data_IF_939178275858
#
_entry.id   IF_939178275858
#
_cell.length_a   1.000
_cell.length_b   1.000
_cell.length_c   1.000
_cell.angle_alpha   90.00
_cell.angle_beta   90.00
_cell.angle_gamma   90.00
#
_symmetry.space_group_name_H-M   'P 1'
#
loop_
_entity.id
_entity.type
_entity.pdbx_description
1 polymer ?
#
# COMPACT_ATOMS: atom_id res chain seq x y z
N UNK A 1 -68.57 -15.38 -25.24
CA UNK A 1 -68.70 -14.49 -23.46
C UNK A 1 -68.79 -15.37 -22.56
N UNK A 2 -67.86 -15.52 -21.25
CA UNK A 2 -67.78 -15.61 -19.94
C UNK A 2 -67.81 -17.23 -20.19
N UNK A 3 -67.13 -18.24 -19.57
CA UNK A 3 -66.12 -18.04 -17.97
C UNK A 3 -65.66 -18.76 -17.55
N UNK A 4 -64.55 -19.50 -17.90
CA UNK A 4 -63.43 -19.59 -16.55
C UNK A 4 -64.07 -20.69 -15.39
N UNK A 5 -63.09 -21.79 -15.43
CA UNK A 5 -63.07 -22.46 -14.22
C UNK A 5 -61.19 -23.18 -14.01
N UNK A 6 -60.62 -22.51 -13.55
CA UNK A 6 -59.73 -22.99 -12.62
C UNK A 6 -59.54 -24.60 -12.14
N UNK A 7 -58.20 -25.60 -12.68
CA UNK A 7 -57.67 -26.20 -12.02
C UNK A 7 -56.33 -25.99 -12.50
N UNK A 8 -55.50 -25.39 -11.52
CA UNK A 8 -54.26 -25.28 -11.16
C UNK A 8 -53.70 -26.74 -10.52
N UNK A 9 -52.98 -27.23 -11.23
CA UNK A 9 -52.18 -28.51 -10.83
C UNK A 9 -51.05 -28.04 -10.62
N UNK A 10 -50.35 -27.51 -9.38
CA UNK A 10 -48.99 -26.90 -9.08
C UNK A 10 -48.67 -28.21 -8.58
N UNK A 11 -48.08 -28.85 -9.44
CA UNK A 11 -46.92 -29.87 -9.56
C UNK A 11 -45.36 -29.30 -9.53
N UNK A 12 -44.50 -28.67 -9.02
CA UNK A 12 -43.59 -28.17 -8.18
C UNK A 12 -42.80 -27.94 -7.22
N UNK A 13 -42.54 -29.63 -6.83
CA UNK A 13 -41.44 -29.43 -5.45
C UNK A 13 -40.63 -28.48 -5.70
N UNK A 14 -41.04 -27.37 -4.71
CA UNK A 14 -40.23 -26.23 -4.01
C UNK A 14 -39.24 -27.34 -2.90
N UNK A 15 -38.06 -28.41 -3.26
CA UNK A 15 -37.25 -28.53 -2.28
C UNK A 15 -36.69 -27.14 -1.68
N UNK A 16 -37.72 -27.28 -0.31
CA UNK A 16 -37.23 -25.86 0.77
C UNK A 16 -35.45 -26.03 1.13
N UNK A 17 -34.99 -25.43 0.50
CA UNK A 17 -33.29 -25.36 1.06
C UNK A 17 -33.32 -24.99 2.08
N UNK A 18 -33.04 -25.71 2.81
CA UNK A 18 -32.84 -25.24 4.51
C UNK A 18 -31.47 -25.62 4.66
N UNK A 19 -30.71 -24.43 4.78
CA UNK A 19 -29.49 -24.07 4.79
C UNK A 19 -29.08 -24.93 6.37
N UNK A 20 -28.70 -26.34 6.91
CA UNK A 20 -28.06 -27.01 7.42
C UNK A 20 -26.57 -26.77 8.19
N UNK A 21 -26.16 -25.78 7.45
CA UNK A 21 -24.62 -25.37 7.91
C UNK A 21 -24.92 -24.50 9.15
N UNK A 22 -24.03 -24.93 9.82
CA UNK A 22 -24.53 -24.35 11.41
C UNK A 22 -22.98 -23.29 10.98
N UNK A 23 -23.32 -21.79 11.49
CA UNK A 23 -22.54 -20.88 11.60
C UNK A 23 -21.37 -21.07 12.14
N UNK A 24 -20.15 -21.60 11.87
CA UNK A 24 -18.83 -22.02 12.51
C UNK A 24 -18.08 -20.43 12.60
N UNK A 25 -18.35 -20.76 14.17
CA UNK A 25 -17.97 -18.97 15.01
C UNK A 25 -15.85 -19.46 14.12
N UNK A 26 -15.66 -18.31 13.26
CA UNK A 26 -13.76 -18.37 13.45
C UNK A 26 -13.46 -17.72 14.56
N UNK A 27 -12.75 -18.62 15.57
CA UNK A 27 -11.96 -18.02 16.65
C UNK A 27 -11.36 -16.74 16.08
N UNK A 28 -11.68 -15.77 16.69
CA UNK A 28 -10.73 -14.38 16.47
C UNK A 28 -9.42 -14.52 17.27
N UNK A 29 -8.71 -14.27 16.89
CA UNK A 29 -6.97 -14.18 17.28
C UNK A 29 -7.10 -12.92 17.92
N UNK A 30 -6.02 -13.29 19.32
CA UNK A 30 -5.93 -11.94 20.18
C UNK A 30 -5.60 -10.83 19.23
N UNK A 31 -6.05 -9.63 19.67
CA UNK A 31 -6.04 -8.75 19.11
C UNK A 31 -4.47 -7.75 20.23
N UNK A 32 -4.89 -8.62 21.23
CA UNK A 32 -3.37 -8.28 22.05
C UNK A 32 -2.00 -7.77 21.40
N UNK A 33 -1.55 -6.51 21.89
CA UNK A 33 -0.05 -6.01 21.67
C UNK A 33 1.22 -6.95 21.79
N UNK A 34 0.87 -7.38 23.11
CA UNK A 34 1.83 -8.26 23.74
C UNK A 34 1.71 -9.65 23.04
N UNK A 35 0.97 -9.98 22.69
CA UNK A 35 0.73 -11.86 21.78
C UNK A 35 1.38 -11.11 20.57
N UNK A 36 0.50 -10.16 19.81
CA UNK A 36 1.36 -9.55 18.65
C UNK A 36 3.06 -9.64 18.31
N UNK A 37 3.69 -8.39 19.78
CA UNK A 37 4.42 -8.91 19.95
C UNK A 37 5.36 -10.23 19.67
N UNK A 38 5.37 -11.09 20.69
CA UNK A 38 5.83 -12.43 21.18
C UNK A 38 5.60 -12.65 19.53
N UNK A 39 4.84 -13.23 18.70
CA UNK A 39 4.01 -13.60 17.41
C UNK A 39 5.65 -13.23 17.04
N UNK A 40 5.28 -11.62 16.67
CA UNK A 40 6.73 -11.25 15.68
C UNK A 40 7.70 -11.60 16.36
N UNK A 41 8.35 -11.27 17.71
CA UNK A 41 9.69 -12.00 18.26
C UNK A 41 10.13 -13.64 17.46
N UNK A 42 9.36 -14.56 17.49
CA UNK A 42 9.60 -15.71 17.31
C UNK A 42 9.35 -15.69 15.95
N UNK A 43 9.19 -14.76 15.08
CA UNK A 43 9.56 -14.87 13.64
C UNK A 43 8.56 -16.17 13.34
N UNK A 44 7.43 -16.22 13.57
CA UNK A 44 6.65 -17.58 13.07
C UNK A 44 5.68 -17.37 11.85
N UNK A 45 5.85 -16.28 11.70
CA UNK A 45 4.75 -16.03 10.13
C UNK A 45 5.01 -14.42 9.34
N UNK A 46 5.24 -14.82 8.51
CA UNK A 46 5.72 -13.69 7.43
C UNK A 46 4.77 -12.54 6.96
N UNK A 47 3.79 -12.44 7.48
CA UNK A 47 2.52 -11.40 8.05
C UNK A 47 2.33 -10.85 9.14
N UNK A 48 2.76 -11.38 10.53
CA UNK A 48 2.74 -11.28 11.69
C UNK A 48 3.25 -9.28 11.95
N UNK A 49 4.11 -8.85 11.21
CA UNK A 49 4.52 -7.40 11.35
C UNK A 49 3.15 -6.61 10.90
N UNK A 50 2.67 -6.92 9.77
CA UNK A 50 1.07 -5.91 9.77
C UNK A 50 0.19 -6.55 10.43
N UNK A 51 -0.16 -7.48 11.05
CA UNK A 51 -1.04 -7.40 12.46
C UNK A 51 -0.92 -6.58 13.42
N UNK A 52 0.67 -6.54 13.53
CA UNK A 52 0.60 -5.94 14.70
C UNK A 52 1.00 -4.51 14.31
N UNK A 53 1.05 -3.67 13.29
CA UNK A 53 0.92 -2.11 13.24
C UNK A 53 -0.44 -1.92 13.38
N UNK A 54 -1.26 -2.44 13.23
CA UNK A 54 -2.93 -2.34 13.48
C UNK A 54 -3.14 -1.78 15.01
N UNK A 55 -1.89 -2.23 15.89
CA UNK A 55 -2.21 -1.78 17.25
C UNK A 55 -0.69 -1.00 18.15
N UNK A 56 -0.23 -0.20 16.40
CA UNK A 56 0.72 1.14 17.01
C UNK A 56 0.05 2.17 16.46
N UNK A 57 -0.16 3.59 17.28
CA UNK A 57 -0.36 4.56 17.03
C UNK A 57 0.90 5.13 16.60
N UNK A 58 1.06 5.80 14.98
CA UNK A 58 2.65 6.67 14.80
C UNK A 58 2.60 7.78 15.88
N UNK A 59 3.86 7.88 16.79
CA UNK A 59 3.99 8.77 17.50
C UNK A 59 3.97 9.96 17.05
N UNK A 60 4.62 10.25 15.24
CA UNK A 60 4.78 11.71 14.73
C UNK A 60 4.53 11.50 13.56
N UNK A 61 3.50 12.58 13.17
CA UNK A 61 2.96 12.31 11.48
C UNK A 61 3.96 14.02 10.60
N UNK A 62 4.68 13.77 10.22
CA UNK A 62 5.25 14.56 8.87
C UNK A 62 4.17 15.17 7.52
N UNK A 63 3.62 16.09 7.02
CA UNK A 63 3.53 16.12 6.30
C UNK A 63 3.81 17.05 5.04
N UNK A 64 3.38 17.30 4.25
CA UNK A 64 4.23 18.26 2.80
C UNK A 64 5.56 17.52 3.17
N UNK A 65 6.46 16.75 3.25
CA UNK A 65 7.34 16.24 3.02
C UNK A 65 7.97 16.53 1.61
N UNK A 66 9.10 17.13 1.57
CA UNK A 66 9.72 17.48 0.56
C UNK A 66 10.29 16.11 -0.47
N UNK A 67 9.85 15.83 -1.23
CA UNK A 67 10.40 14.77 -2.09
C UNK A 67 10.86 15.02 -3.97
N UNK A 68 12.10 14.12 -3.99
CA UNK A 68 12.24 14.01 -5.38
C UNK A 68 10.93 14.06 -6.52
N UNK A 69 11.14 14.14 -7.43
CA UNK A 69 10.26 14.38 -8.83
C UNK A 69 10.16 13.17 -9.05
N UNK A 70 9.27 12.90 -8.18
CA UNK A 70 8.45 10.68 -8.71
C UNK A 70 7.39 10.58 -8.23
N UNK A 71 6.57 9.28 -8.47
CA UNK A 71 5.49 9.01 -7.63
C UNK A 71 5.75 7.67 -7.42
N UNK A 72 5.94 8.26 -5.67
CA UNK A 72 6.07 6.77 -4.49
C UNK A 72 4.86 5.73 -4.92
N UNK A 73 5.53 4.87 -4.96
CA UNK A 73 4.29 3.82 -4.84
C UNK A 73 4.09 2.84 -3.67
N UNK A 74 5.05 1.96 -3.61
CA UNK A 74 4.74 1.06 -2.17
C UNK A 74 6.42 0.18 -1.55
N UNK A 75 6.28 0.15 -0.81
CA UNK A 75 7.56 -0.84 -0.03
C UNK A 75 7.18 -2.35 -0.83
N UNK A 76 8.30 -3.15 -1.21
CA UNK A 76 8.27 -4.15 -1.38
C UNK A 76 7.94 -4.89 0.25
N UNK A 77 7.52 -6.12 -0.21
CA UNK A 77 7.09 -7.32 0.77
C UNK A 77 7.93 -7.41 1.72
N UNK A 78 9.24 -7.43 2.11
CA UNK A 78 10.14 -7.27 2.65
C UNK A 78 10.62 -5.79 3.71
N UNK A 79 9.99 -5.01 3.04
CA UNK A 79 10.11 -3.88 3.98
C UNK A 79 11.33 -2.82 3.84
N UNK A 80 12.27 -3.68 2.65
CA UNK A 80 13.71 -2.59 2.95
C UNK A 80 13.70 -1.31 1.97
N UNK A 81 13.10 -1.92 1.15
CA UNK A 81 12.88 -0.76 -0.55
C UNK A 81 11.15 -0.48 -0.62
N UNK A 82 11.63 1.00 -1.14
CA UNK A 82 10.44 1.30 -1.60
C UNK A 82 10.58 2.13 -3.24
N UNK A 83 9.65 1.62 -4.02
CA UNK A 83 9.57 1.81 -5.72
C UNK A 83 8.70 2.63 -5.51
N UNK A 84 9.82 3.80 -6.71
CA UNK A 84 8.68 4.91 -6.96
C UNK A 84 8.84 4.99 -8.73
N UNK A 85 8.02 5.54 -9.60
CA UNK A 85 8.28 5.74 -10.97
C UNK A 85 8.50 7.26 -11.14
N UNK A 86 9.73 7.77 -11.95
CA UNK A 86 9.92 8.48 -12.27
C UNK A 86 9.05 9.86 -12.92
N UNK A 87 8.99 10.99 -13.12
CA UNK A 87 8.25 12.08 -12.50
C UNK A 87 7.63 11.92 -14.50
N UNK A 88 8.20 11.21 -15.31
CA UNK A 88 8.06 11.66 -16.46
C UNK A 88 7.51 10.07 -17.11
N UNK A 89 7.80 8.77 -16.35
CA UNK A 89 7.32 7.61 -16.11
C UNK A 89 8.08 6.85 -16.77
N UNK A 90 9.78 7.67 -17.32
CA UNK A 90 10.60 6.82 -18.00
C UNK A 90 11.32 5.61 -17.48
N UNK A 91 11.42 6.01 -16.13
CA UNK A 91 12.09 4.98 -14.97
C UNK A 91 11.74 4.79 -13.63
N UNK A 92 11.89 3.20 -13.38
CA UNK A 92 11.45 3.01 -11.57
C UNK A 92 12.77 3.30 -11.15
N UNK A 93 12.25 4.19 -9.84
CA UNK A 93 13.41 4.45 -9.13
C UNK A 93 13.37 3.55 -7.73
N UNK A 94 13.98 2.33 -7.29
CA UNK A 94 14.31 1.98 -5.95
C UNK A 94 15.28 2.66 -5.29
N UNK A 95 14.35 2.89 -3.92
CA UNK A 95 15.13 3.34 -2.38
C UNK A 95 15.24 2.40 -1.47
N UNK A 96 16.19 2.35 -0.70
CA UNK A 96 16.71 1.55 0.39
C UNK A 96 15.92 2.29 1.26
N UNK A 97 15.43 1.82 2.19
CA UNK A 97 14.63 2.18 3.89
C UNK A 97 15.73 1.86 4.74
N UNK A 98 15.85 3.21 5.29
CA UNK A 98 16.85 3.05 6.46
C UNK A 98 16.81 3.12 7.54
N UNK A 99 15.38 3.58 7.55
CA UNK A 99 14.56 3.04 9.67
C UNK A 99 14.34 4.72 9.77
N UNK A 100 13.45 4.44 11.10
CA UNK A 100 13.01 5.66 11.65
C UNK A 100 14.19 6.46 12.53
N UNK A 101 15.51 5.52 12.53
CA UNK A 101 16.43 6.37 13.28
C UNK A 101 17.30 6.89 12.62
N UNK A 102 17.09 6.69 11.16
CA UNK A 102 17.89 7.28 10.43
C UNK A 102 17.45 9.30 10.11
N UNK A 103 16.33 9.45 10.43
CA UNK A 103 16.30 10.91 11.17
C UNK A 103 15.77 11.31 12.49
N UNK A 104 16.43 10.46 13.25
CA UNK A 104 16.22 10.80 14.68
C UNK A 104 17.24 11.82 14.85
N UNK A 105 17.95 12.07 14.66
CA UNK A 105 18.80 13.87 14.66
C UNK A 105 17.92 15.03 14.23
N UNK A 106 16.98 14.39 13.65
CA UNK A 106 16.34 16.14 12.76
C UNK A 106 14.97 16.37 13.94
N UNK A 107 14.78 15.24 14.97
CA UNK A 107 13.83 15.33 16.00
C UNK A 107 14.18 15.79 17.09
N UNK A 108 15.20 15.71 17.60
CA UNK A 108 16.10 16.14 19.36
C UNK A 108 15.21 17.50 19.84
N UNK A 109 15.02 18.07 18.87
CA UNK A 109 14.53 19.36 19.62
C UNK A 109 12.74 19.93 18.94
N UNK A 110 12.55 19.00 18.87
CA UNK A 110 11.32 19.09 17.90
C UNK A 110 9.83 19.40 19.13
N UNK A 111 10.45 18.71 20.21
CA UNK A 111 9.35 18.54 21.45
C UNK A 111 8.33 17.63 21.16
N UNK A 112 7.39 17.23 22.03
CA UNK A 112 6.63 16.10 22.27
C UNK A 112 5.38 16.64 21.24
N UNK A 113 5.62 17.27 20.02
CA UNK A 113 4.51 17.32 19.22
C UNK A 113 4.46 16.38 18.26
N UNK A 114 3.19 15.71 17.85
CA UNK A 114 2.62 14.47 17.69
C UNK A 114 2.51 14.97 15.65
N UNK A 115 2.29 16.67 15.44
CA UNK A 115 2.32 17.14 13.96
C UNK A 115 3.52 17.63 13.38
N UNK A 116 4.34 17.49 12.56
CA UNK A 116 5.01 18.55 11.85
C UNK A 116 4.43 18.76 10.61
N UNK A 117 3.83 19.81 10.56
CA UNK A 117 3.15 20.70 9.65
C UNK A 117 3.77 21.87 8.79
N UNK A 118 3.67 22.59 7.32
CA UNK A 118 4.04 23.71 6.95
C UNK A 118 3.44 24.90 7.88
N UNK A 119 4.38 25.35 9.11
CA UNK A 119 3.77 26.62 9.68
C UNK A 119 4.28 28.04 9.05
N UNK A 120 4.98 27.87 7.67
CA UNK A 120 5.45 29.12 7.21
C UNK A 120 6.47 29.59 7.20
N UNK A 121 7.04 29.52 8.61
CA UNK A 121 8.18 29.90 9.20
C UNK A 121 9.47 29.27 8.26
N UNK A 122 10.90 29.25 7.98
CA UNK A 122 11.42 28.83 7.72
C UNK A 122 12.47 27.90 8.70
N UNK A 123 11.75 27.87 9.88
CA UNK A 123 12.56 27.25 11.01
C UNK A 123 12.45 25.57 10.95
N UNK A 124 12.39 24.80 12.34
CA UNK A 124 12.51 23.24 11.97
C UNK A 124 11.56 22.81 11.30
N UNK A 125 10.12 22.82 11.16
CA UNK A 125 9.34 21.76 10.95
C UNK A 125 9.73 22.56 9.06
N UNK A 126 10.02 23.39 8.60
CA UNK A 126 11.14 23.16 7.19
C UNK A 126 12.02 22.15 7.29
N UNK A 127 13.13 22.55 8.50
CA UNK A 127 14.26 21.17 8.33
C UNK A 127 13.96 20.33 8.11
N UNK A 128 12.52 19.47 9.37
CA UNK A 128 12.59 18.53 9.07
C UNK A 128 11.68 17.84 7.93
N UNK A 129 11.43 18.84 7.39
CA UNK A 129 10.00 18.41 5.89
C UNK A 129 11.31 18.44 4.71
N UNK A 130 12.05 19.23 4.67
CA UNK A 130 13.03 19.14 3.33
C UNK A 130 14.18 17.60 3.42
N UNK A 131 14.23 17.72 4.71
CA UNK A 131 15.47 17.00 4.84
C UNK A 131 15.06 14.70 5.29
N UNK A 132 13.71 14.69 5.87
CA UNK A 132 13.66 13.60 6.45
C UNK A 132 13.46 12.40 5.55
N UNK A 133 13.10 13.19 3.92
CA UNK A 133 12.70 11.86 3.12
C UNK A 133 14.28 11.26 2.79
N UNK A 134 15.03 12.26 2.32
CA UNK A 134 16.81 11.78 1.94
C UNK A 134 17.64 11.00 3.49
N UNK A 135 16.98 11.27 4.42
CA UNK A 135 17.34 10.87 5.62
C UNK A 135 16.59 8.66 5.54
N UNK A 136 15.51 9.01 5.34
CA UNK A 136 14.65 7.50 5.46
C UNK A 136 14.74 6.80 4.07
N UNK A 137 15.18 7.57 3.11
CA UNK A 137 15.08 6.89 1.64
C UNK A 137 16.31 7.10 0.66
N UNK A 138 17.30 6.04 0.96
CA UNK A 138 18.48 6.62 -0.25
C UNK A 138 18.33 5.71 -1.47
N UNK A 139 18.29 6.60 -2.31
CA UNK A 139 18.14 6.19 -3.65
C UNK A 139 19.52 5.13 -4.06
N UNK A 140 19.38 3.62 -4.14
CA UNK A 140 19.58 2.71 -4.73
C UNK A 140 20.18 2.04 -5.59
N UNK A 141 18.93 2.08 -6.98
CA UNK A 141 18.72 1.81 -8.06
C UNK A 141 18.03 2.83 -9.27
N UNK A 142 18.01 3.08 -10.18
CA UNK A 142 17.21 3.43 -11.14
C UNK A 142 16.82 2.42 -12.58
N UNK A 143 15.92 1.62 -12.60
CA UNK A 143 15.60 1.35 -13.85
C UNK A 143 15.46 1.50 -15.13
N UNK A 144 15.90 2.45 -16.01
CA UNK A 144 15.31 3.19 -17.21
C UNK A 144 14.31 1.70 -18.09
N UNK A 145 13.30 2.24 -18.69
CA UNK A 145 13.31 1.71 -20.05
C UNK A 145 13.52 1.92 -21.30
N UNK A 146 14.17 0.82 -22.17
CA UNK A 146 14.88 1.36 -23.21
C UNK A 146 13.80 1.75 -24.75
N UNK A 147 13.09 2.16 -24.52
CA UNK A 147 11.76 2.43 -25.18
C UNK A 147 11.17 3.85 -24.96
N UNK A 148 11.01 5.07 -25.57
CA UNK A 148 11.09 6.42 -25.12
C UNK A 148 9.68 6.38 -25.46
N UNK A 149 8.84 5.44 -26.04
CA UNK A 149 7.60 5.50 -26.76
C UNK A 149 6.35 5.10 -25.90
N UNK A 150 7.16 4.73 -25.16
CA UNK A 150 6.18 3.84 -23.79
C UNK A 150 6.34 4.83 -22.53
N UNK A 151 5.26 4.43 -21.49
CA UNK A 151 5.22 4.69 -20.58
C UNK A 151 5.30 3.80 -19.56
N UNK A 152 5.97 3.73 -18.23
CA UNK A 152 5.68 3.01 -17.38
C UNK A 152 4.42 3.14 -16.34
N UNK A 153 3.33 1.81 -16.47
CA UNK A 153 2.07 2.39 -15.94
C UNK A 153 2.37 2.36 -14.19
N UNK A 154 1.86 3.27 -13.44
CA UNK A 154 1.99 3.75 -12.28
C UNK A 154 1.36 3.16 -11.38
N UNK A 155 0.01 2.77 -11.95
CA UNK A 155 -0.98 2.06 -11.11
C UNK A 155 -0.80 0.17 -11.48
N UNK A 156 0.23 -0.08 -12.26
CA UNK A 156 0.27 -1.46 -12.79
C UNK A 156 1.92 -2.03 -11.55
N UNK A 157 1.98 -2.51 -10.17
CA UNK A 157 2.98 -3.01 -10.03
C UNK A 157 2.65 -4.49 -9.00
N UNK A 158 3.20 -5.00 -9.11
CA UNK A 158 3.06 -6.27 -8.56
C UNK A 158 4.25 -7.13 -7.94
N UNK A 159 4.18 -7.85 -6.69
CA UNK A 159 5.69 -8.20 -6.57
C UNK A 159 5.39 -9.89 -6.62
N UNK A 160 6.53 -10.31 -6.78
CA UNK A 160 6.59 -11.84 -6.45
C UNK A 160 6.46 -12.48 -5.01
N UNK A 161 5.73 -13.60 -4.90
CA UNK A 161 5.58 -14.14 -3.66
C UNK A 161 6.91 -14.12 -3.04
N UNK A 162 8.01 -14.68 -3.21
CA UNK A 162 9.24 -14.76 -3.05
C UNK A 162 10.09 -13.43 -2.97
N UNK A 163 9.01 -12.26 -2.60
CA UNK A 163 9.86 -10.76 -2.77
C UNK A 163 10.88 -10.50 -3.64
N UNK A 164 11.18 -10.86 -4.46
CA UNK A 164 12.72 -11.17 -5.42
C UNK A 164 12.76 -9.77 -6.43
N UNK A 165 11.74 -10.12 -7.40
CA UNK A 165 11.10 -8.91 -8.37
C UNK A 165 9.80 -8.27 -8.16
N UNK A 166 9.99 -7.42 -8.94
CA UNK A 166 8.60 -6.36 -9.20
C UNK A 166 8.32 -6.56 -10.51
N UNK A 167 6.86 -6.68 -10.82
CA UNK A 167 6.73 -6.77 -12.45
C UNK A 167 5.63 -4.92 -12.15
N UNK A 168 6.18 -4.59 -13.47
CA UNK A 168 5.56 -3.23 -13.65
C UNK A 168 4.94 -3.27 -15.23
N UNK A 169 3.79 -2.90 -15.34
CA UNK A 169 2.63 -2.95 -16.80
C UNK A 169 3.96 -1.65 -17.24
N UNK A 170 4.02 -1.44 -18.74
CA UNK A 170 4.08 -0.58 -19.47
C UNK A 170 3.46 -0.37 -20.56
N UNK A 171 2.68 0.96 -20.95
CA UNK A 171 1.85 1.18 -22.41
C UNK A 171 2.57 2.11 -23.33
N UNK A 172 1.70 1.66 -24.39
CA UNK A 172 1.98 2.88 -25.99
C UNK A 172 0.85 3.80 -25.32
N UNK A 173 1.17 5.34 -25.41
CA UNK A 173 0.48 5.85 -25.64
C UNK A 173 -0.89 5.60 -27.03
N UNK A 174 -2.04 5.75 -27.14
CA UNK A 174 -2.44 5.56 -28.27
C UNK A 174 -3.17 6.31 -28.19
N UNK A 175 -3.24 7.36 -29.32
CA UNK A 175 -3.91 8.97 -29.67
C UNK A 175 -5.43 8.00 -30.25
N UNK A 176 -6.20 9.00 -29.38
CA UNK A 176 -7.92 8.69 -29.83
C UNK A 176 -8.29 8.24 -30.97
N UNK A 177 -7.99 8.92 -32.02
CA UNK A 177 -8.42 8.51 -33.17
C UNK A 177 -7.58 6.84 -33.43
N UNK A 178 -7.26 6.07 -32.72
CA UNK A 178 -6.98 4.71 -32.93
C UNK A 178 -7.30 3.56 -31.97
N UNK A 179 -8.29 4.50 -31.23
CA UNK A 179 -8.83 3.53 -30.82
C UNK A 179 -10.20 2.56 -30.97
N UNK A 180 -10.34 1.31 -30.82
CA UNK A 180 -11.06 0.54 -31.19
C UNK A 180 -13.12 1.32 -30.73
N UNK A 181 -13.72 1.16 -31.38
CA UNK A 181 -14.74 1.89 -31.48
C UNK A 181 -15.76 0.51 -30.33
#
# INVERSE_FOLDING_TARGET
MNAAENAFAAGGDEAEFVCSERIKFRKFRSQNIVHRLQNRALGLRSHSVREFYQNILPGTTVVNVEKPPCYLRKFSPDGRYLIAFSSDQASLEIYRYMGCSAAGDLFQDWGDSELVSNDGTGGKSYQIRSQIFEKLFKLKHVVNMDNNEKQLNRECSLFTNDCRFVIVGSALFIPEENRPH
#
